data_IF_102447410282
#
_entry.id   IF_102447410282
#
_cell.length_a   1.000
_cell.length_b   1.000
_cell.length_c   1.000
_cell.angle_alpha   90.00
_cell.angle_beta   90.00
_cell.angle_gamma   90.00
#
_symmetry.space_group_name_H-M   'P 1'
#
loop_
_entity.id
_entity.type
_entity.pdbx_description
1 polymer ?
#
# COMPACT_ATOMS: atom_id res chain seq x y z
N UNK A 1 -8.33 -7.71 -51.18
CA UNK A 1 -7.73 -6.35 -50.42
C UNK A 1 -8.92 -5.99 -49.68
N UNK A 2 -10.34 -5.22 -50.22
CA UNK A 2 -11.28 -4.85 -49.58
C UNK A 2 -11.40 -5.28 -48.00
N UNK A 3 -11.75 -6.49 -48.18
CA UNK A 3 -11.87 -7.19 -46.54
C UNK A 3 -10.88 -7.79 -45.94
N UNK A 4 -9.11 -7.07 -46.57
CA UNK A 4 -7.96 -7.18 -45.45
C UNK A 4 -8.04 -5.75 -44.62
N UNK A 5 -8.68 -4.66 -45.38
CA UNK A 5 -7.82 -3.00 -45.19
C UNK A 5 -9.14 -3.27 -43.84
N UNK A 6 -10.56 -3.80 -43.99
CA UNK A 6 -11.08 -3.48 -42.89
C UNK A 6 -10.93 -4.56 -41.91
N UNK A 7 -9.93 -5.35 -41.80
CA UNK A 7 -9.76 -6.52 -40.64
C UNK A 7 -8.61 -5.84 -40.21
N UNK A 8 -7.48 -4.97 -40.67
CA UNK A 8 -6.93 -4.04 -40.20
C UNK A 8 -7.48 -2.72 -39.26
N UNK A 9 -8.30 -2.02 -40.28
CA UNK A 9 -9.29 -1.01 -39.44
C UNK A 9 -9.85 -1.68 -37.98
N UNK A 10 -10.22 -2.67 -38.41
CA UNK A 10 -11.24 -3.70 -36.61
C UNK A 10 -9.56 -3.65 -35.90
N UNK A 11 -8.42 -4.47 -36.12
CA UNK A 11 -7.29 -4.19 -35.56
C UNK A 11 -7.04 -3.02 -34.48
N UNK A 12 -6.44 -2.18 -35.46
CA UNK A 12 -5.90 -0.51 -35.58
C UNK A 12 -7.12 0.06 -34.10
N UNK A 13 -8.47 -0.02 -34.29
CA UNK A 13 -9.49 0.52 -33.03
C UNK A 13 -9.69 -0.27 -32.28
N UNK A 14 -9.20 -1.52 -32.06
CA UNK A 14 -9.17 -2.26 -30.85
C UNK A 14 -8.03 -2.28 -30.10
N UNK A 15 -6.91 -1.65 -30.45
CA UNK A 15 -5.21 -1.33 -29.81
C UNK A 15 -5.48 0.15 -29.15
N UNK A 16 -6.48 1.15 -29.85
CA UNK A 16 -6.67 2.27 -29.34
C UNK A 16 -7.92 2.20 -28.27
N UNK A 17 -8.75 1.45 -28.08
CA UNK A 17 -9.75 1.34 -26.75
C UNK A 17 -9.27 0.80 -25.79
N UNK A 18 -8.24 0.22 -25.81
CA UNK A 18 -7.86 -0.64 -24.55
C UNK A 18 -6.60 -0.36 -24.01
N UNK A 19 -6.04 1.34 -24.68
CA UNK A 19 -4.49 1.74 -24.02
C UNK A 19 -4.64 3.17 -23.64
N UNK A 20 -5.77 3.77 -23.19
CA UNK A 20 -5.70 4.98 -22.47
C UNK A 20 -6.28 4.22 -21.13
N UNK A 21 -5.35 4.10 -19.86
CA UNK A 21 -5.81 4.33 -18.91
C UNK A 21 -6.34 5.75 -18.46
N UNK A 22 -7.93 5.40 -18.09
CA UNK A 22 -8.65 7.19 -17.91
C UNK A 22 -8.10 7.62 -16.80
N UNK A 23 -7.32 8.66 -16.80
CA UNK A 23 -6.87 9.45 -15.61
C UNK A 23 -7.93 10.25 -15.39
N UNK A 24 -8.60 9.90 -14.25
CA UNK A 24 -9.70 10.86 -13.74
C UNK A 24 -9.15 11.67 -12.41
N UNK A 25 -9.96 12.52 -12.08
CA UNK A 25 -10.01 13.69 -11.22
C UNK A 25 -10.99 13.41 -9.84
N UNK A 26 -10.78 13.05 -8.92
CA UNK A 26 -11.59 12.70 -8.12
C UNK A 26 -11.09 13.65 -6.62
N UNK A 27 -12.07 14.12 -5.87
CA UNK A 27 -12.06 15.04 -4.67
C UNK A 27 -11.98 13.72 -3.71
N UNK A 28 -10.73 14.08 -2.52
CA UNK A 28 -10.11 13.45 -1.85
C UNK A 28 -10.46 14.10 -0.52
N UNK A 29 -10.65 13.47 0.85
CA UNK A 29 -10.30 14.62 2.08
C UNK A 29 -8.47 13.70 1.91
N UNK A 30 -7.54 14.51 2.38
CA UNK A 30 -6.27 14.02 2.72
C UNK A 30 -5.99 14.50 4.19
N UNK A 31 -5.15 13.62 4.97
CA UNK A 31 -4.12 14.21 5.57
C UNK A 31 -2.88 14.70 5.43
N UNK A 32 -2.43 15.28 5.53
CA UNK A 32 -0.89 15.50 5.10
C UNK A 32 -0.27 15.14 6.01
N UNK A 33 -0.03 15.01 7.41
CA UNK A 33 0.53 14.68 8.53
C UNK A 33 -0.02 13.07 9.56
N UNK A 34 0.80 12.63 10.04
CA UNK A 34 0.04 11.55 10.81
C UNK A 34 -0.82 12.32 11.86
N UNK A 35 -0.37 13.70 12.42
CA UNK A 35 -1.38 14.50 13.69
C UNK A 35 -2.16 14.83 12.75
N UNK A 36 -2.04 15.38 11.73
CA UNK A 36 -3.49 15.66 10.85
C UNK A 36 -4.65 14.59 10.95
N UNK A 37 -4.22 12.85 10.69
CA UNK A 37 -5.12 11.70 10.77
C UNK A 37 -5.39 11.57 12.23
N UNK A 38 -4.84 11.36 12.95
CA UNK A 38 -5.52 11.44 14.27
C UNK A 38 -6.23 12.21 15.37
N UNK A 39 -5.77 13.80 14.86
CA UNK A 39 -6.63 14.61 15.29
C UNK A 39 -8.55 14.53 14.47
N UNK A 40 -8.52 14.10 12.77
CA UNK A 40 -9.40 13.88 12.17
C UNK A 40 -9.31 15.41 11.33
N UNK A 41 -8.28 15.74 10.86
CA UNK A 41 -8.38 17.19 10.49
C UNK A 41 -7.48 17.06 9.04
N UNK A 42 -8.87 16.91 8.19
CA UNK A 42 -8.33 16.84 6.89
C UNK A 42 -8.43 18.22 5.52
N UNK A 43 -7.65 17.77 5.05
CA UNK A 43 -7.45 18.98 3.74
C UNK A 43 -6.87 20.52 4.56
N UNK A 44 -5.55 19.92 5.40
CA UNK A 44 -4.98 21.26 5.21
C UNK A 44 -3.51 21.55 4.53
N UNK A 45 -3.58 22.87 3.59
CA UNK A 45 -4.21 23.71 3.97
C UNK A 45 -5.87 23.85 3.23
N UNK A 46 -5.29 23.03 2.45
CA UNK A 46 -6.80 23.49 1.68
C UNK A 46 -7.64 21.98 0.88
N UNK A 47 -8.56 22.05 0.64
CA UNK A 47 -9.48 20.71 -0.73
C UNK A 47 -8.55 20.56 -1.49
N UNK A 48 -8.39 19.55 -1.69
CA UNK A 48 -7.55 18.59 -2.77
C UNK A 48 -8.47 17.88 -3.90
N UNK A 49 -8.22 17.80 -5.17
CA UNK A 49 -8.58 16.56 -6.21
C UNK A 49 -7.22 15.41 -6.54
N UNK A 50 -7.41 14.43 -6.28
CA UNK A 50 -6.10 13.55 -7.28
C UNK A 50 -6.49 13.05 -8.17
N UNK A 51 -5.80 13.37 -9.49
CA UNK A 51 -5.54 12.63 -10.59
C UNK A 51 -5.34 10.74 -10.25
N UNK A 52 -6.33 10.03 -10.68
CA UNK A 52 -6.07 8.54 -10.12
C UNK A 52 -5.58 7.72 -11.84
N UNK A 53 -4.86 7.07 -11.99
CA UNK A 53 -3.85 6.28 -12.76
C UNK A 53 -5.19 4.90 -13.37
N UNK A 54 -4.61 4.10 -12.37
CA UNK A 54 -5.14 3.02 -11.74
C UNK A 54 -5.66 2.72 -10.45
N UNK A 55 -6.94 1.97 -10.23
CA UNK A 55 -7.71 1.57 -8.82
C UNK A 55 -7.88 0.59 -9.37
N UNK A 56 -7.16 -0.33 -7.92
CA UNK A 56 -7.00 -1.92 -7.61
C UNK A 56 -8.04 -2.19 -6.30
N UNK A 57 -8.79 -2.62 -5.95
CA UNK A 57 -9.12 -3.27 -4.47
C UNK A 57 -8.55 -2.96 -3.28
N UNK A 58 -6.95 -3.26 -2.92
CA UNK A 58 -6.55 -2.55 -2.31
C UNK A 58 -5.47 -1.63 -2.21
N UNK A 59 -5.51 -1.01 -3.60
CA UNK A 59 -4.04 -0.08 -3.77
C UNK A 59 -4.85 1.22 -5.13
N UNK A 60 -4.19 2.78 -4.70
CA UNK A 60 -5.06 3.56 -6.15
C UNK A 60 -3.22 4.07 -6.32
N UNK A 61 -3.07 3.75 -7.43
CA UNK A 61 -2.12 4.40 -8.20
C UNK A 61 -2.11 5.54 -9.07
N UNK A 62 -1.56 6.94 -8.57
CA UNK A 62 -2.23 8.20 -8.72
C UNK A 62 -0.96 8.88 -9.65
N UNK A 63 -1.46 10.44 -10.23
CA UNK A 63 -0.44 10.82 -10.89
C UNK A 63 0.23 11.84 -9.78
N UNK A 64 -0.73 12.96 -9.16
CA UNK A 64 -0.51 14.28 -8.65
C UNK A 64 -1.88 14.41 -7.70
N UNK A 65 -1.51 15.19 -6.88
CA UNK A 65 -2.67 15.56 -5.91
C UNK A 65 -2.90 17.16 -6.19
N UNK A 66 -3.45 17.80 -6.18
CA UNK A 66 -4.08 19.03 -6.79
C UNK A 66 -4.83 20.00 -5.85
N UNK A 67 -4.16 21.21 -4.99
CA UNK A 67 -5.64 21.97 -4.66
C UNK A 67 -6.75 22.45 -5.58
N UNK A 68 -7.57 22.18 -4.88
CA UNK A 68 -9.11 22.32 -5.98
C UNK A 68 -8.89 24.08 -6.03
N UNK A 69 -8.67 25.25 -5.54
CA UNK A 69 -8.38 26.56 -5.45
C UNK A 69 -7.88 26.89 -6.71
N UNK A 70 -6.86 26.53 -7.06
CA UNK A 70 -5.59 26.70 -7.27
C UNK A 70 -5.33 25.64 -8.62
N UNK A 71 -5.74 24.83 -8.98
CA UNK A 71 -5.12 22.93 -9.86
C UNK A 71 -3.61 23.07 -9.96
N UNK A 72 -2.79 23.94 -9.04
CA UNK A 72 -1.60 23.62 -8.86
C UNK A 72 -1.22 22.24 -7.64
N UNK A 73 -0.39 21.78 -8.06
CA UNK A 73 0.08 20.64 -6.62
C UNK A 73 0.21 20.84 -5.39
N UNK A 74 -0.32 20.42 -4.49
CA UNK A 74 -0.41 20.75 -3.30
C UNK A 74 1.41 20.96 -2.62
N UNK A 75 1.87 21.95 -2.82
CA UNK A 75 3.19 22.92 -2.09
C UNK A 75 3.52 22.48 -1.18
N UNK A 76 3.57 21.46 -0.07
CA UNK A 76 4.84 22.07 1.31
C UNK A 76 5.22 20.70 1.23
N UNK A 77 6.62 20.90 1.76
CA UNK A 77 7.77 19.95 2.03
C UNK A 77 7.85 18.84 2.78
N UNK A 78 6.62 17.88 2.67
CA UNK A 78 5.94 16.54 3.24
C UNK A 78 5.31 16.35 2.39
N UNK A 79 5.64 14.54 1.93
CA UNK A 79 4.72 13.58 1.59
C UNK A 79 3.32 13.47 2.82
N UNK A 80 2.28 13.72 1.57
CA UNK A 80 0.95 13.41 2.37
C UNK A 80 0.95 11.96 2.94
N UNK A 81 0.54 11.80 4.88
CA UNK A 81 0.16 10.66 5.39
C UNK A 81 -0.96 9.62 4.61
N UNK A 82 -1.58 10.06 4.35
CA UNK A 82 -3.40 9.37 3.79
C UNK A 82 -4.20 9.73 2.98
N UNK A 83 -5.08 9.31 2.63
CA UNK A 83 -6.50 9.80 1.98
C UNK A 83 -7.59 9.29 2.28
N UNK A 84 -8.92 9.91 2.26
CA UNK A 84 -10.13 9.08 2.52
C UNK A 84 -10.56 9.24 1.50
N UNK A 85 -11.30 8.32 0.55
CA UNK A 85 -11.73 8.50 -0.70
C UNK A 85 -12.71 7.18 -0.66
N UNK A 86 -13.71 7.73 -1.68
CA UNK A 86 -15.32 6.97 -1.43
C UNK A 86 -15.23 5.92 0.07
N UNK A 87 -15.56 6.85 0.98
CA UNK A 87 -15.44 6.36 2.48
C UNK A 87 -14.50 5.68 3.18
N UNK A 88 -13.25 5.41 2.61
CA UNK A 88 -11.64 4.62 2.62
C UNK A 88 -10.91 5.33 2.76
N UNK A 89 -10.43 4.62 3.67
CA UNK A 89 -8.98 5.27 4.32
C UNK A 89 -7.37 4.35 3.56
N UNK A 90 -6.79 5.18 3.11
CA UNK A 90 -5.46 4.79 2.68
C UNK A 90 -4.62 5.32 2.94
N UNK A 91 -2.86 4.71 2.52
CA UNK A 91 -1.95 4.99 3.47
C UNK A 91 -1.24 5.22 1.84
N UNK A 92 -0.31 6.65 2.26
CA UNK A 92 0.77 6.39 1.27
C UNK A 92 1.52 5.38 1.14
N UNK A 93 2.16 4.91 0.30
CA UNK A 93 3.01 3.69 0.45
C UNK A 93 4.27 4.03 0.31
N UNK A 94 4.88 4.97 -0.34
CA UNK A 94 6.11 6.00 0.09
C UNK A 94 6.42 6.18 1.89
N UNK A 95 5.14 6.27 2.55
CA UNK A 95 5.65 6.11 4.35
C UNK A 95 5.83 4.87 4.75
N UNK A 96 6.45 4.15 3.90
CA UNK A 96 6.46 2.47 4.91
C UNK A 96 7.65 1.86 4.65
N UNK A 97 8.01 0.95 4.93
CA UNK A 97 9.06 0.20 4.82
C UNK A 97 9.73 0.36 3.65
N UNK A 98 10.82 0.79 3.44
CA UNK A 98 12.01 0.35 2.08
C UNK A 98 11.82 -0.79 1.02
N UNK A 99 10.75 -1.97 1.50
CA UNK A 99 10.82 -3.05 0.91
C UNK A 99 9.39 -2.50 -0.12
N UNK A 100 8.75 -1.71 0.32
CA UNK A 100 7.39 -1.99 -0.10
C UNK A 100 7.22 0.09 -0.69
N UNK A 101 7.93 0.77 -0.04
CA UNK A 101 8.17 2.02 -0.50
C UNK A 101 8.08 2.43 -1.95
N UNK A 102 6.72 2.87 -2.32
CA UNK A 102 6.65 3.02 -3.58
C UNK A 102 5.89 4.75 -3.73
N UNK A 103 6.85 5.01 -4.49
CA UNK A 103 5.80 6.68 -5.08
C UNK A 103 4.39 6.76 -5.42
N UNK A 104 4.09 7.79 -5.81
CA UNK A 104 2.66 7.65 -6.39
C UNK A 104 1.88 6.86 -6.24
N UNK A 105 2.04 6.09 -5.01
CA UNK A 105 1.09 4.84 -4.44
C UNK A 105 0.17 4.74 -2.43
N UNK A 106 -0.54 4.75 -2.99
CA UNK A 106 -1.83 4.68 -2.14
C UNK A 106 -2.20 2.93 -1.77
N UNK A 107 -2.21 2.61 -0.20
CA UNK A 107 -2.50 1.34 0.02
C UNK A 107 -3.85 1.45 1.38
N UNK A 108 -4.97 1.01 0.66
CA UNK A 108 -6.31 0.65 1.36
C UNK A 108 -5.94 0.09 2.65
N UNK A 109 -6.92 0.78 4.12
CA UNK A 109 -6.60 -0.04 5.61
C UNK A 109 -7.78 -1.01 5.17
N UNK A 110 -7.64 -2.01 5.26
CA UNK A 110 -8.12 -3.46 5.36
C UNK A 110 -8.68 -3.32 6.86
N UNK A 111 -8.36 -3.02 7.91
CA UNK A 111 -8.61 -3.35 9.28
C UNK A 111 -8.21 -1.94 9.64
N UNK A 112 -8.95 -1.36 10.31
CA UNK A 112 -9.03 -0.14 11.11
C UNK A 112 -9.37 -0.18 12.50
N UNK A 113 -8.72 0.40 13.32
CA UNK A 113 -8.96 0.14 14.67
C UNK A 113 -8.34 0.98 15.77
N UNK A 114 -8.48 0.81 16.85
CA UNK A 114 -7.65 1.65 18.03
C UNK A 114 -6.27 1.41 18.66
N UNK A 115 -6.09 -0.29 17.88
CA UNK A 115 -4.78 -0.50 18.44
C UNK A 115 -4.12 -1.06 16.70
N UNK A 116 -4.80 -1.58 15.91
CA UNK A 116 -3.90 -2.01 14.49
C UNK A 116 -4.64 -1.22 13.55
N UNK A 117 -4.10 -0.69 12.78
CA UNK A 117 -4.32 -0.49 10.77
C UNK A 117 -4.04 -1.02 10.03
N UNK A 118 -4.17 -2.03 9.49
CA UNK A 118 -3.47 -2.89 8.75
C UNK A 118 -4.06 -3.14 6.99
N UNK A 119 -2.86 -3.16 6.79
CA UNK A 119 -3.05 -2.73 4.68
C UNK A 119 -2.77 -4.50 4.01
N UNK A 120 -3.11 -4.92 3.38
CA UNK A 120 -3.00 -6.23 2.37
C UNK A 120 -2.95 -5.95 1.20
N UNK A 121 -1.80 -6.64 0.61
CA UNK A 121 -1.16 -5.70 -0.83
C UNK A 121 -1.18 -7.43 -1.47
N UNK A 122 -1.73 -7.79 -2.59
CA UNK A 122 -1.65 -9.10 -3.09
C UNK A 122 -0.53 -9.24 -3.45
N UNK A 123 0.46 -10.22 -4.13
CA UNK A 123 1.99 -9.62 -4.78
C UNK A 123 2.26 -9.72 -6.08
N UNK A 124 0.80 -10.13 -6.57
CA UNK A 124 0.75 -10.23 -7.90
C UNK A 124 -0.25 -9.31 -8.42
N UNK A 125 -0.70 -9.16 -7.95
CA UNK A 125 -2.28 -7.81 -8.47
C UNK A 125 -1.76 -7.20 -7.65
N UNK A 126 -1.34 -6.43 -6.84
CA UNK A 126 -0.99 -5.06 -6.57
C UNK A 126 1.11 -4.57 -6.79
N UNK A 127 1.27 -5.19 -7.73
CA UNK A 127 2.20 -5.27 -7.85
C UNK A 127 3.37 -4.31 -8.10
N UNK A 128 1.99 -3.40 -8.75
CA UNK A 128 2.64 -2.06 -9.03
C UNK A 128 2.54 -0.74 -8.23
N UNK A 129 1.70 -1.13 -7.06
CA UNK A 129 1.57 -0.28 -5.62
C UNK A 129 2.29 -0.88 -4.75
N UNK A 130 3.15 -1.99 -4.62
CA UNK A 130 4.26 -2.87 -3.91
C UNK A 130 5.60 -2.04 -4.42
N UNK A 131 6.39 -1.27 -3.97
CA UNK A 131 7.46 -0.41 -4.38
C UNK A 131 8.40 -2.23 -5.17
N UNK A 132 9.44 -1.35 -5.98
CA UNK A 132 10.30 -2.27 -6.42
C UNK A 132 11.42 -2.94 -5.12
N UNK A 133 11.76 -3.98 -4.59
CA UNK A 133 12.83 -4.83 -4.18
C UNK A 133 13.46 -4.66 -5.16
N UNK A 134 14.62 -4.16 -5.59
CA UNK A 134 15.68 -4.46 -6.37
C UNK A 134 15.94 -4.58 -7.55
N UNK A 135 16.29 -3.02 -8.41
CA UNK A 135 17.44 -3.24 -8.80
C UNK A 135 18.64 -3.06 -7.42
N UNK A 136 19.39 -4.35 -7.14
CA UNK A 136 20.81 -4.12 -6.59
C UNK A 136 21.52 -3.20 -7.32
N UNK A 137 21.72 -2.06 -7.04
CA UNK A 137 22.91 -1.27 -7.59
C UNK A 137 24.30 -2.26 -7.06
N UNK A 138 24.47 -2.96 -7.97
CA UNK A 138 25.55 -3.72 -7.79
C UNK A 138 25.70 -5.13 -7.66
N UNK A 139 24.73 -6.01 -7.50
CA UNK A 139 24.57 -7.20 -7.61
C UNK A 139 23.99 -8.27 -8.83
N UNK A 140 25.44 -9.03 -9.28
CA UNK A 140 24.71 -10.02 -10.01
C UNK A 140 23.80 -11.00 -9.64
N UNK A 141 23.75 -12.65 -10.43
CA UNK A 141 22.94 -13.62 -10.06
C UNK A 141 23.59 -14.27 -9.16
N UNK A 142 24.36 -13.96 -8.71
CA UNK A 142 24.86 -14.48 -7.00
C UNK A 142 23.86 -13.45 -5.85
N UNK A 143 23.85 -12.33 -5.93
CA UNK A 143 22.79 -11.78 -4.80
C UNK A 143 21.13 -12.25 -5.01
N UNK A 144 20.64 -12.73 -6.41
CA UNK A 144 19.14 -13.43 -6.80
C UNK A 144 19.60 -15.18 -5.74
N UNK A 145 21.10 -15.20 -5.80
CA UNK A 145 21.09 -17.11 -5.02
C UNK A 145 21.01 -16.80 -3.74
N UNK A 146 21.49 -16.03 -2.73
CA UNK A 146 21.38 -15.21 -1.83
C UNK A 146 20.37 -15.00 -1.28
N UNK A 147 19.58 -14.38 -2.00
CA UNK A 147 18.11 -13.99 -1.39
C UNK A 147 17.08 -14.84 -0.77
N UNK A 148 17.45 -15.41 0.45
CA UNK A 148 15.89 -16.12 0.86
C UNK A 148 14.97 -15.21 1.39
N UNK A 149 13.71 -15.26 0.03
CA UNK A 149 12.61 -15.04 0.48
C UNK A 149 11.86 -15.74 1.47
N UNK A 150 11.09 -15.09 2.00
CA UNK A 150 10.34 -15.66 3.50
C UNK A 150 9.79 -15.26 4.73
N UNK A 151 10.56 -14.02 5.54
CA UNK A 151 10.15 -13.58 6.33
C UNK A 151 9.20 -12.45 6.46
N UNK A 152 8.85 -11.69 5.35
CA UNK A 152 7.95 -10.47 5.13
C UNK A 152 6.43 -11.09 4.33
N UNK A 153 6.58 -12.34 3.53
CA UNK A 153 5.51 -12.37 2.30
C UNK A 153 4.39 -13.54 3.21
N UNK A 154 3.36 -13.24 3.37
CA UNK A 154 2.05 -14.01 3.97
C UNK A 154 1.67 -15.06 3.06
N UNK A 155 0.94 -16.20 3.27
CA UNK A 155 -0.02 -17.14 2.74
C UNK A 155 -1.03 -16.66 2.71
N UNK A 156 -2.39 -16.65 2.40
CA UNK A 156 -3.86 -17.08 2.83
C UNK A 156 -3.69 -19.04 2.83
N UNK A 157 -4.67 -19.44 3.13
CA UNK A 157 -5.16 -20.65 3.34
C UNK A 157 -4.69 -21.27 1.64
N UNK A 158 -5.18 -20.84 0.59
CA UNK A 158 -5.72 -20.77 -0.97
C UNK A 158 -4.07 -20.51 -1.28
N UNK A 159 -2.81 -20.28 -0.80
CA UNK A 159 -1.85 -20.63 -1.53
C UNK A 159 -1.04 -19.32 -2.12
N UNK A 160 -2.19 -17.97 -1.76
CA UNK A 160 -1.71 -16.94 -2.43
C UNK A 160 -0.61 -16.09 -1.52
N UNK A 161 -0.13 -15.46 -1.73
CA UNK A 161 1.16 -14.46 -1.33
C UNK A 161 0.43 -12.83 -1.29
N UNK A 162 1.24 -12.46 -0.09
CA UNK A 162 1.04 -10.98 0.53
C UNK A 162 1.68 -10.25 0.99
N UNK A 163 1.75 -9.12 0.54
CA UNK A 163 2.97 -8.04 1.94
C UNK A 163 1.45 -7.84 3.13
N UNK A 164 1.86 -8.06 4.38
CA UNK A 164 1.01 -7.43 5.37
C UNK A 164 1.61 -6.13 5.42
N UNK A 165 1.19 -4.89 5.69
CA UNK A 165 1.36 -3.57 6.73
C UNK A 165 0.49 -3.47 7.96
N UNK A 166 1.67 -3.05 9.01
CA UNK A 166 1.02 -2.79 10.07
C UNK A 166 1.39 -1.42 10.52
N UNK A 167 0.57 -0.75 10.90
CA UNK A 167 0.68 0.22 12.26
C UNK A 167 -0.22 -0.10 13.47
N UNK A 168 0.56 -0.09 14.43
CA UNK A 168 0.39 -0.25 15.64
C UNK A 168 0.31 1.11 16.32
N UNK A 169 -0.70 1.94 16.63
CA UNK A 169 -1.51 2.78 17.32
C UNK A 169 -0.99 3.22 18.70
N UNK A 170 -0.58 2.16 19.07
CA UNK A 170 -0.10 2.65 20.64
C UNK A 170 1.43 2.71 20.73
N UNK A 171 2.25 2.10 19.71
CA UNK A 171 3.43 2.43 19.78
C UNK A 171 3.85 2.67 17.93
N UNK A 172 3.59 3.92 17.64
CA UNK A 172 3.60 4.18 16.48
C UNK A 172 5.56 4.44 16.39
N UNK A 173 6.06 3.84 14.89
CA UNK A 173 7.14 3.72 14.39
C UNK A 173 6.77 5.09 13.49
N UNK A 174 7.69 6.24 14.19
CA UNK A 174 7.93 7.62 13.85
C UNK A 174 9.16 7.57 12.59
N UNK A 175 8.85 8.33 11.47
CA UNK A 175 9.40 8.56 10.36
C UNK A 175 10.98 9.31 10.75
N UNK A 176 12.04 8.55 10.97
CA UNK A 176 13.24 9.85 11.07
C UNK A 176 13.29 10.79 10.64
N UNK A 177 13.23 10.98 8.52
CA UNK A 177 13.13 11.53 7.86
C UNK A 177 11.85 12.89 8.49
N UNK A 178 10.86 12.38 8.53
CA UNK A 178 9.70 13.21 8.76
C UNK A 178 9.09 12.84 9.92
N UNK A 179 9.76 13.49 10.87
CA UNK A 179 8.89 13.30 12.83
C UNK A 179 7.93 13.63 12.93
N UNK A 180 6.38 13.83 12.41
CA UNK A 180 5.41 14.20 12.10
C UNK A 180 4.72 13.18 11.92
N UNK A 181 5.40 12.45 10.68
CA UNK A 181 4.72 10.74 10.21
C UNK A 181 5.06 9.34 10.65
N UNK A 182 3.75 8.73 11.01
CA UNK A 182 4.19 7.48 11.64
C UNK A 182 4.37 6.70 10.06
N UNK A 183 5.22 5.46 10.49
CA UNK A 183 5.43 4.74 9.49
C UNK A 183 4.49 3.89 9.49
N UNK A 184 3.67 2.80 8.49
CA UNK A 184 3.23 1.65 8.30
C UNK A 184 4.07 0.74 7.88
N UNK A 185 4.60 -0.28 8.76
CA UNK A 185 5.72 -1.29 8.54
C UNK A 185 5.43 -2.69 8.39
N UNK A 186 6.12 -3.05 7.46
CA UNK A 186 6.22 -4.65 6.98
C UNK A 186 5.99 -5.77 7.82
N UNK A 187 4.92 -6.44 8.56
CA UNK A 187 4.67 -7.69 9.34
C UNK A 187 6.01 -8.58 9.12
N UNK A 188 6.58 -8.91 10.09
CA UNK A 188 7.21 -10.07 10.39
C UNK A 188 6.76 -10.91 11.01
N UNK A 189 7.57 -12.34 10.85
CA UNK A 189 7.23 -13.30 11.79
C UNK A 189 7.98 -12.57 13.43
N UNK A 190 8.68 -11.82 13.88
CA UNK A 190 9.18 -11.53 14.61
C UNK A 190 8.11 -10.59 15.71
N UNK A 191 7.41 -9.57 14.59
CA UNK A 191 6.24 -9.13 15.02
C UNK A 191 4.97 -9.84 15.37
N UNK A 192 4.54 -10.87 14.44
CA UNK A 192 3.36 -12.14 14.92
C UNK A 192 4.03 -12.51 16.22
N UNK A 193 4.87 -12.90 16.55
CA UNK A 193 5.58 -13.82 18.18
C UNK A 193 5.16 -12.18 19.13
N UNK A 194 5.76 -11.49 18.80
CA UNK A 194 5.82 -10.13 19.86
C UNK A 194 4.68 -9.68 20.37
N UNK A 195 3.66 -9.84 18.94
CA UNK A 195 2.02 -9.17 19.37
C UNK A 195 1.32 -10.11 20.05
N UNK A 196 1.83 -11.43 20.16
CA UNK A 196 1.00 -12.64 20.90
C UNK A 196 1.94 -13.38 21.89
N UNK A 197 2.72 -12.03 22.53
CA UNK A 197 3.58 -11.89 23.94
C UNK A 197 4.29 -13.42 23.60
N UNK A 198 4.95 -13.87 22.72
CA UNK A 198 6.07 -14.91 22.34
C UNK A 198 5.01 -16.47 22.73
N UNK A 199 3.83 -16.47 22.18
CA UNK A 199 3.29 -17.89 22.80
C UNK A 199 3.82 -18.68 21.77
N UNK A 200 4.37 -19.80 22.67
CA UNK A 200 5.14 -21.20 21.72
C UNK A 200 4.38 -21.71 20.82
N UNK A 201 2.96 -21.63 20.75
CA UNK A 201 2.39 -22.46 19.84
C UNK A 201 2.55 -21.33 18.47
N UNK A 202 2.15 -20.68 18.79
CA UNK A 202 2.25 -19.28 17.36
C UNK A 202 3.35 -19.45 16.63
N UNK A 203 4.71 -19.17 17.55
CA UNK A 203 6.45 -19.57 17.53
C UNK A 203 6.38 -20.94 16.70
N UNK A 204 5.69 -22.01 17.30
CA UNK A 204 5.61 -23.44 16.46
C UNK A 204 4.95 -23.07 15.32
N UNK A 205 3.83 -22.23 14.90
CA UNK A 205 3.26 -22.48 13.51
C UNK A 205 4.38 -21.52 12.51
N UNK A 206 4.41 -20.80 12.79
CA UNK A 206 5.72 -19.72 12.69
C UNK A 206 7.00 -20.36 12.06
N UNK A 207 7.36 -21.33 13.02
CA UNK A 207 8.86 -21.94 12.43
C UNK A 207 8.50 -23.03 11.16
N UNK A 208 7.13 -23.41 11.24
CA UNK A 208 6.86 -23.92 10.07
C UNK A 208 6.21 -23.63 8.78
N UNK A 209 5.85 -22.32 8.76
CA UNK A 209 5.09 -21.72 7.79
C UNK A 209 3.71 -21.76 7.86
N UNK A 210 3.05 -22.77 8.82
CA UNK A 210 1.35 -23.10 9.71
C UNK A 210 1.24 -22.00 10.08
N UNK A 211 1.50 -20.64 10.03
CA UNK A 211 0.60 -19.38 9.83
C UNK A 211 0.60 -18.61 9.09
N UNK A 212 -1.10 -18.40 8.69
CA UNK A 212 -1.62 -17.93 7.22
C UNK A 212 -2.21 -16.24 7.61
N UNK A 213 -2.21 -15.71 6.88
CA UNK A 213 -2.77 -14.01 6.40
C UNK A 213 -4.05 -13.82 7.87
N UNK A 214 -4.73 -15.00 7.32
CA UNK A 214 -6.67 -14.83 7.71
C UNK A 214 -6.15 -15.35 9.58
N UNK A 215 -5.46 -15.39 9.85
CA UNK A 215 -5.42 -15.86 11.40
C UNK A 215 -4.59 -14.31 11.83
N UNK A 216 -3.92 -14.15 11.51
CA UNK A 216 -3.05 -12.33 11.86
C UNK A 216 -4.14 -11.40 11.52
N UNK A 217 -5.53 -11.11 10.25
CA UNK A 217 -6.49 -10.83 10.79
C UNK A 217 -7.87 -10.93 11.55
N UNK A 218 -7.62 -11.96 12.11
CA UNK A 218 -8.30 -12.16 12.90
C UNK A 218 -8.25 -11.83 14.51
N UNK A 219 -6.61 -12.17 15.10
CA UNK A 219 -6.08 -11.48 15.86
C UNK A 219 -6.22 -9.67 15.44
N UNK A 220 -5.65 -9.32 14.70
CA UNK A 220 -5.98 -7.66 14.52
C UNK A 220 -7.48 -7.26 15.03
N UNK A 221 -8.16 -8.38 14.17
CA UNK A 221 -9.29 -7.90 14.61
C UNK A 221 -10.20 -7.83 15.93
N UNK A 222 -9.56 -8.99 16.80
CA UNK A 222 -9.79 -8.90 18.28
C UNK A 222 -9.22 -8.36 19.16
N UNK A 223 -7.83 -7.69 18.70
CA UNK A 223 -7.36 -6.54 19.29
C UNK A 223 -7.41 -5.30 19.14
N UNK A 224 -8.64 -4.83 18.10
CA UNK A 224 -9.45 -3.42 18.27
C UNK A 224 -10.64 -3.57 18.49
N UNK A 225 -11.30 -4.81 19.26
CA UNK A 225 -12.65 -4.66 20.03
C UNK A 225 -12.46 -4.36 21.83
#
# INVERSE_FOLDING_TARGET
>A
MKKQILFLLLLINSVIISGQTEVRKESIDYYFTYNDFVNNKPNIPEKAYITIKEENPNSIIYKEILAESTNKKIKKGYTIWGIKYKDQLFHNLLLTNYEIAQDHAFGKFTVTGKKFNVIILDTKKDKKAIGRNGNPYGGGLVASALYKPNNTEWKDRDGNNYKILVYNAEFPTMSPSYKENALVMLLTAKDVANFNNNDPAIIKKLSKGEYYLEEFLEFARKENE
#
